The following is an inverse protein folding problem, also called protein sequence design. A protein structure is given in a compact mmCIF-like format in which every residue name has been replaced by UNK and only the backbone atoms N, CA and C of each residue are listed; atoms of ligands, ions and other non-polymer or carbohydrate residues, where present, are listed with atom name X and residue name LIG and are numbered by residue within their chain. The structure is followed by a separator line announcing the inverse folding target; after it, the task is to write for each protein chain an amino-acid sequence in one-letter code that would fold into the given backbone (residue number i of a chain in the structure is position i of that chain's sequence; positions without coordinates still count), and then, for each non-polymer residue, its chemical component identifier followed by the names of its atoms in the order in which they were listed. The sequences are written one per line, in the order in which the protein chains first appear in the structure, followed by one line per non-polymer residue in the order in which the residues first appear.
data_IF_271329563823
#
_entry.id   IF_271329563823
#
_cell.length_a   1.000
_cell.length_b   1.000
_cell.length_c   1.000
_cell.angle_alpha   90.00
_cell.angle_beta   90.00
_cell.angle_gamma   90.00
#
_symmetry.space_group_name_H-M   'P 1'
#
loop_
_entity.id
_entity.type
_entity.pdbx_description
1 polymer ?
#
# COMPACT_ATOMS: atom_id res chain seq x y z
N UNK A 1 -31.33 18.52 1.56
CA UNK A 1 -30.89 18.66 0.06
C UNK A 1 -29.46 17.91 0.34
N UNK A 2 -29.88 17.17 -1.17
CA UNK A 2 -28.01 15.74 -1.58
C UNK A 2 -26.84 16.84 -1.47
N UNK A 3 -26.26 17.41 -0.42
CA UNK A 3 -24.64 17.95 -1.05
C UNK A 3 -24.14 17.24 -2.41
N UNK A 4 -23.62 17.82 -3.22
CA UNK A 4 -23.09 17.29 -4.55
C UNK A 4 -22.22 16.83 -4.30
N UNK A 5 -21.84 15.77 -5.02
CA UNK A 5 -20.14 14.87 -5.05
C UNK A 5 -19.39 16.37 -5.37
N UNK A 6 -18.54 16.03 -4.81
CA UNK A 6 -17.10 16.98 -4.08
C UNK A 6 -16.49 17.19 -5.46
N UNK A 7 -16.36 17.85 -6.76
CA UNK A 7 -15.37 17.61 -7.53
C UNK A 7 -14.02 17.70 -7.51
N UNK A 8 -13.12 16.54 -7.85
CA UNK A 8 -11.51 16.83 -7.47
C UNK A 8 -11.20 17.54 -8.51
N UNK A 9 -11.05 19.30 -7.71
CA UNK A 9 -10.85 20.38 -9.08
C UNK A 9 -9.13 20.14 -9.05
N UNK A 10 -8.30 20.60 -10.33
CA UNK A 10 -7.19 20.46 -11.07
C UNK A 10 -6.68 18.96 -10.19
N UNK A 11 -7.42 17.85 -10.24
CA UNK A 11 -6.72 16.38 -9.96
C UNK A 11 -5.85 16.89 -8.77
N UNK A 12 -5.87 17.61 -7.56
CA UNK A 12 -4.90 17.77 -6.47
C UNK A 12 -4.97 16.67 -5.93
N UNK A 13 -6.38 15.28 -5.38
CA UNK A 13 -5.95 14.45 -4.93
C UNK A 13 -5.91 13.41 -5.44
N UNK A 14 -5.91 13.44 -6.68
CA UNK A 14 -4.78 12.27 -7.39
C UNK A 14 -3.90 12.33 -7.72
N UNK A 15 -3.25 13.28 -7.54
CA UNK A 15 -1.77 14.38 -7.51
C UNK A 15 -1.15 13.45 -5.86
N UNK A 16 -2.29 13.86 -4.93
CA UNK A 16 -1.86 13.71 -3.49
C UNK A 16 -1.78 12.13 -2.99
N UNK A 17 -3.11 11.06 -3.99
CA UNK A 17 -2.85 9.67 -4.03
C UNK A 17 -1.50 9.20 -4.39
N UNK A 18 -1.27 9.68 -5.83
CA UNK A 18 0.08 9.31 -6.45
C UNK A 18 1.43 9.54 -5.36
N UNK A 19 1.05 10.97 -4.87
CA UNK A 19 2.35 10.86 -3.88
C UNK A 19 2.53 10.08 -2.58
N UNK A 20 1.33 9.73 -1.94
CA UNK A 20 0.99 8.70 -0.87
C UNK A 20 1.58 7.53 -1.19
N UNK A 21 1.74 6.84 -2.66
CA UNK A 21 2.12 5.73 -3.27
C UNK A 21 3.89 6.15 -3.65
N UNK A 22 4.40 7.31 -3.64
CA UNK A 22 5.82 7.52 -3.69
C UNK A 22 6.25 7.46 -2.03
N UNK A 23 5.57 8.16 -1.29
CA UNK A 23 6.33 8.05 -0.06
C UNK A 23 6.15 6.92 1.14
N UNK A 24 5.38 5.79 0.86
CA UNK A 24 5.37 4.79 1.98
C UNK A 24 6.48 3.83 1.10
N UNK A 25 7.19 3.93 -0.37
CA UNK A 25 8.01 2.72 -1.12
C UNK A 25 9.29 3.85 -0.73
N UNK A 26 9.40 4.47 -0.97
CA UNK A 26 10.71 5.95 -0.99
C UNK A 26 11.58 5.44 0.05
N UNK A 27 11.31 5.22 1.09
CA UNK A 27 12.22 4.62 2.65
C UNK A 27 13.02 3.86 1.94
N UNK A 28 12.18 2.50 1.91
CA UNK A 28 13.14 1.44 1.64
C UNK A 28 14.04 1.09 0.44
N UNK A 29 12.97 2.50 -0.89
CA UNK A 29 14.31 1.86 -2.31
C UNK A 29 15.65 3.04 -1.87
N UNK A 30 15.33 3.96 -0.71
CA UNK A 30 16.56 4.62 -0.21
C UNK A 30 17.87 3.91 0.09
N UNK A 31 17.15 3.10 1.21
CA UNK A 31 18.48 2.14 1.99
C UNK A 31 18.98 1.34 0.63
N UNK A 32 18.19 0.38 -0.29
CA UNK A 32 18.77 -0.70 -0.69
C UNK A 32 19.65 0.30 -2.03
N UNK A 33 19.54 1.62 -2.70
CA UNK A 33 20.13 2.02 -3.78
C UNK A 33 21.45 2.65 -3.18
N UNK A 34 21.46 2.70 -2.20
CA UNK A 34 22.32 3.55 -1.62
C UNK A 34 23.88 2.25 -1.51
N UNK A 35 23.91 1.44 -2.72
CA UNK A 35 24.45 -0.05 -2.85
C UNK A 35 26.14 -0.01 -2.66
N UNK A 36 26.52 1.15 -3.39
CA UNK A 36 28.15 1.59 -3.51
C UNK A 36 28.01 1.74 -2.44
N UNK A 37 27.74 3.20 -1.31
CA UNK A 37 28.07 3.27 -0.26
C UNK A 37 28.50 2.37 0.73
N UNK A 38 27.09 1.36 0.86
CA UNK A 38 27.46 0.10 2.16
C UNK A 38 28.38 -0.62 1.76
N UNK A 39 28.82 -1.00 0.28
CA UNK A 39 29.69 -2.13 -0.11
C UNK A 39 31.29 -1.15 0.43
N UNK A 40 31.26 -0.19 -0.04
CA UNK A 40 32.52 0.59 0.44
C UNK A 40 32.61 0.52 2.04
N UNK A 41 31.72 0.61 2.87
CA UNK A 41 31.64 0.56 4.36
C UNK A 41 31.81 -0.70 4.64
N UNK A 42 31.29 -1.59 4.65
CA UNK A 42 31.01 -3.03 4.83
C UNK A 42 31.77 -3.80 3.72
N UNK A 43 32.73 -3.62 3.56
CA UNK A 43 33.48 -4.85 2.57
C UNK A 43 33.07 -6.16 2.82
N UNK A 44 33.02 -6.93 1.86
CA UNK A 44 32.58 -8.66 1.95
C UNK A 44 31.37 -9.46 2.81
N UNK A 45 30.66 -7.71 3.05
CA UNK A 45 29.36 -9.30 3.72
C UNK A 45 28.68 -8.49 2.90
N UNK A 46 27.47 -9.24 3.21
CA UNK A 46 26.02 -9.34 1.97
C UNK A 46 25.46 -8.09 2.84
N UNK A 47 25.61 -7.08 2.77
CA UNK A 47 25.02 -5.86 4.20
C UNK A 47 23.35 -5.50 2.39
N UNK A 48 22.93 -5.50 1.28
CA UNK A 48 22.12 -5.07 0.82
C UNK A 48 20.93 -6.12 0.98
N UNK A 49 21.55 -8.00 0.76
CA UNK A 49 20.49 -8.59 0.62
C UNK A 49 20.13 -8.80 2.38
N UNK A 50 20.71 -8.81 3.43
CA UNK A 50 20.31 -8.88 5.09
C UNK A 50 19.60 -7.75 5.23
N UNK A 51 19.27 -6.56 5.03
CA UNK A 51 18.37 -5.07 4.69
C UNK A 51 17.10 -5.71 4.08
N UNK A 52 17.34 -6.61 2.67
CA UNK A 52 15.91 -7.13 2.27
C UNK A 52 15.59 -7.68 2.73
N UNK A 53 16.08 -9.09 3.39
CA UNK A 53 15.60 -10.05 3.96
C UNK A 53 15.39 -9.32 4.85
N UNK A 54 15.62 -8.35 5.75
CA UNK A 54 14.97 -8.18 7.21
C UNK A 54 13.53 -7.07 6.71
N UNK A 55 13.41 -6.34 5.48
CA UNK A 55 12.45 -5.76 5.08
C UNK A 55 11.38 -6.66 4.95
N UNK A 56 11.41 -7.92 4.44
CA UNK A 56 10.67 -8.56 4.21
C UNK A 56 10.13 -9.62 5.22
N UNK A 57 10.85 -10.12 6.13
CA UNK A 57 10.04 -11.11 6.98
C UNK A 57 9.43 -9.92 8.17
N UNK A 58 9.79 -8.82 8.62
CA UNK A 58 9.06 -7.56 9.00
C UNK A 58 8.26 -7.39 8.67
N UNK A 59 7.81 -6.73 7.16
CA UNK A 59 6.90 -6.76 6.52
C UNK A 59 6.02 -7.64 6.58
N UNK A 60 6.67 -9.04 6.56
CA UNK A 60 5.41 -10.11 6.32
C UNK A 60 4.55 -10.23 8.05
N UNK A 61 5.55 -10.20 9.26
CA UNK A 61 5.08 -9.84 10.61
C UNK A 61 3.98 -8.52 10.89
N UNK A 62 4.60 -7.61 9.83
CA UNK A 62 3.74 -6.25 9.87
C UNK A 62 2.13 -6.73 9.44
N UNK A 63 2.34 -7.24 8.10
CA UNK A 63 0.60 -7.69 7.69
C UNK A 63 -0.23 -8.82 8.68
N UNK A 64 0.28 -9.54 9.03
CA UNK A 64 -0.19 -10.24 9.56
C UNK A 64 -1.05 -9.40 11.36
N UNK A 65 -0.03 -8.71 11.95
CA UNK A 65 -0.51 -7.62 13.06
C UNK A 65 -1.00 -6.44 12.10
N UNK A 66 -1.07 -5.79 11.19
CA UNK A 66 -2.09 -5.14 10.48
C UNK A 66 -3.45 -5.54 10.47
N UNK A 67 -3.96 -6.64 10.81
CA UNK A 67 -5.37 -6.96 11.13
C UNK A 67 -5.69 -6.50 12.21
N UNK A 68 -5.11 -6.67 13.64
CA UNK A 68 -5.07 -6.20 14.69
C UNK A 68 -5.46 -4.41 14.66
N UNK A 69 -4.35 -4.24 14.07
CA UNK A 69 -4.00 -2.46 14.09
C UNK A 69 -5.11 -1.79 13.28
N UNK A 70 -6.02 -2.19 12.38
CA UNK A 70 -6.83 -1.63 11.79
C UNK A 70 -8.11 -1.82 12.33
N UNK A 71 -8.28 -2.87 13.20
CA UNK A 71 -9.64 -2.50 14.38
C UNK A 71 -9.39 -1.62 15.83
N UNK A 72 -7.54 -0.92 16.15
CA UNK A 72 -7.70 -0.67 17.17
C UNK A 72 -7.50 0.50 17.03
N UNK A 73 -6.84 1.17 15.75
CA UNK A 73 -5.71 2.13 15.33
C UNK A 73 -6.97 3.28 14.33
N UNK A 74 -7.13 4.00 14.47
CA UNK A 74 -7.98 4.96 13.54
C UNK A 74 -7.13 5.03 12.31
N UNK A 75 -7.58 5.05 11.14
CA UNK A 75 -6.61 4.89 9.23
C UNK A 75 -5.68 5.93 9.44
N UNK A 76 -6.21 7.14 9.92
CA UNK A 76 -5.49 8.40 9.93
C UNK A 76 -3.98 8.45 10.54
N UNK A 77 -4.38 7.69 12.24
CA UNK A 77 -3.20 7.56 12.96
C UNK A 77 -2.29 6.87 12.49
N UNK A 78 -2.83 5.39 12.28
CA UNK A 78 -1.78 4.62 10.98
C UNK A 78 -1.15 5.71 10.08
N UNK A 79 -2.28 5.94 9.44
CA UNK A 79 -1.08 6.32 8.18
C UNK A 79 0.09 7.76 8.58
N UNK A 80 -0.01 8.56 9.79
CA UNK A 80 0.75 9.37 9.95
C UNK A 80 1.63 8.62 11.41
N UNK A 81 1.97 7.39 11.43
CA UNK A 81 2.76 6.83 12.44
C UNK A 81 3.65 6.45 11.28
N UNK A 82 3.24 5.47 10.17
CA UNK A 82 3.68 5.18 9.33
C UNK A 82 5.25 5.97 8.66
N UNK A 83 4.62 7.40 8.39
CA UNK A 83 5.40 8.47 8.11
C UNK A 83 6.24 8.82 8.71
N UNK A 84 6.30 8.91 10.25
CA UNK A 84 6.93 9.03 10.98
C UNK A 84 8.23 7.93 11.17
N UNK A 85 7.73 6.68 10.96
CA UNK A 85 8.68 5.51 11.34
C UNK A 85 9.31 5.36 10.03
N UNK A 86 9.13 6.39 9.07
CA UNK A 86 9.92 6.20 7.91
C UNK A 86 11.13 7.54 7.88
N UNK A 87 10.31 8.70 7.86
CA UNK A 87 11.08 9.78 8.31
C UNK A 87 12.05 9.93 9.81
N UNK A 88 12.23 9.43 10.82
CA UNK A 88 13.01 9.31 11.78
C UNK A 88 13.92 8.20 11.57
N UNK A 89 13.94 7.18 10.98
CA UNK A 89 14.93 6.18 10.30
C UNK A 89 16.07 6.90 9.15
N UNK A 90 15.35 7.85 8.35
CA UNK A 90 15.93 8.38 7.49
C UNK A 90 17.11 9.43 7.37
N UNK A 91 16.73 10.08 8.36
CA UNK A 91 16.98 11.67 9.24
C UNK A 91 18.26 10.74 9.89
N UNK A 92 17.87 9.95 10.72
CA UNK A 92 18.84 9.43 11.80
C UNK A 92 19.81 8.55 11.22
N UNK A 93 20.44 7.88 10.31
CA UNK A 93 21.06 7.25 9.50
C UNK A 93 21.76 8.22 8.61
N UNK A 94 21.26 9.46 8.09
CA UNK A 94 21.36 10.95 7.12
C UNK A 94 22.44 11.22 8.44
N UNK A 95 22.03 11.52 9.38
CA UNK A 95 22.43 12.91 10.12
C UNK A 95 23.68 11.25 11.17
N UNK A 96 23.46 10.69 11.68
CA UNK A 96 24.40 9.92 12.84
C UNK A 96 25.59 9.01 12.26
N UNK A 97 24.82 8.55 11.20
CA UNK A 97 25.60 7.40 10.28
C UNK A 97 26.53 8.22 9.46
N UNK A 98 25.63 8.47 8.03
CA UNK A 98 26.32 9.10 7.17
C UNK A 98 27.26 10.71 7.83
N UNK A 99 27.01 11.69 8.32
CA UNK A 99 26.77 12.92 8.65
C UNK A 99 28.32 12.95 9.16
N UNK A 100 27.65 12.62 10.77
CA UNK A 100 28.67 12.67 12.07
C UNK A 100 29.52 11.00 12.24
N UNK A 101 28.76 9.78 11.31
CA UNK A 101 29.70 8.98 11.55
C UNK A 101 30.00 8.62 12.96
N UNK A 102 28.81 8.24 14.28
CA UNK A 102 29.38 8.28 15.52
C UNK A 102 29.78 6.39 15.37
N UNK A 103 29.28 5.67 15.06
CA UNK A 103 28.92 4.92 15.03
C UNK A 103 30.37 3.74 14.55
N UNK A 104 30.44 2.39 15.30
CA UNK A 104 31.68 1.48 14.91
C UNK A 104 30.90 1.01 13.91
N UNK A 105 31.37 0.39 12.92
CA UNK A 105 31.17 -0.61 11.84
C UNK A 105 30.29 -1.93 12.20
N UNK A 106 30.40 -2.22 13.34
CA UNK A 106 29.17 -3.37 13.66
C UNK A 106 28.71 -2.63 13.97
N UNK A 107 28.59 -1.73 14.97
CA UNK A 107 27.10 -0.96 15.52
C UNK A 107 26.11 -0.38 14.35
N UNK A 108 27.08 0.33 13.48
CA UNK A 108 26.55 0.80 12.14
C UNK A 108 25.59 -0.04 11.40
N UNK A 109 26.29 -1.59 11.47
CA UNK A 109 25.75 -2.20 10.72
C UNK A 109 23.99 -2.82 11.42
N UNK A 110 24.38 -3.00 12.51
CA UNK A 110 23.00 -3.55 13.37
C UNK A 110 22.38 -2.32 13.53
N UNK A 111 22.62 -0.86 13.69
CA UNK A 111 21.39 0.04 13.78
C UNK A 111 21.06 0.41 12.32
N UNK A 112 21.89 0.23 11.18
CA UNK A 112 20.87 0.04 9.71
C UNK A 112 19.73 -0.97 9.56
N UNK A 113 20.03 -2.29 10.11
CA UNK A 113 19.14 -3.50 10.11
C UNK A 113 17.86 -3.01 11.31
N UNK A 114 18.10 -2.49 11.86
CA UNK A 114 17.22 -2.04 13.41
C UNK A 114 16.30 -0.95 11.96
N UNK A 115 17.05 -0.29 11.72
CA UNK A 115 15.93 1.32 10.68
C UNK A 115 15.46 1.16 9.56
N UNK A 116 16.09 -0.12 8.53
CA UNK A 116 15.23 -0.59 7.63
C UNK A 116 13.88 -1.30 8.01
N UNK A 117 14.38 -2.36 9.37
CA UNK A 117 13.12 -3.28 9.69
C UNK A 117 11.90 -2.06 10.38
N UNK A 118 12.32 -1.30 11.50
CA UNK A 118 11.48 0.18 11.36
C UNK A 118 10.76 0.54 10.30
N UNK A 119 11.86 0.51 9.31
CA UNK A 119 10.54 1.25 8.21
C UNK A 119 10.21 0.47 7.74
N UNK A 120 10.17 -1.02 7.51
CA UNK A 120 9.51 -1.69 6.51
C UNK A 120 7.85 -2.17 7.40
N UNK A 121 8.34 -2.16 8.94
CA UNK A 121 7.18 -2.14 9.44
C UNK A 121 6.22 -0.91 9.23
N UNK A 122 6.63 0.59 9.66
CA UNK A 122 6.13 1.23 9.20
C UNK A 122 4.94 1.75 7.69
N UNK A 123 5.95 1.31 6.86
CA UNK A 123 5.54 1.68 5.44
C UNK A 123 4.25 0.32 5.26
N UNK A 124 4.88 -1.04 5.62
CA UNK A 124 3.90 -1.76 5.62
C UNK A 124 2.13 -1.12 6.23
N UNK A 125 2.43 -0.87 7.40
CA UNK A 125 0.85 -0.34 8.04
C UNK A 125 0.64 0.93 6.99
N UNK A 126 1.23 1.50 6.64
CA UNK A 126 0.77 2.71 6.21
C UNK A 126 0.38 2.30 4.44
N UNK A 127 1.29 1.49 3.78
CA UNK A 127 0.98 0.99 2.35
C UNK A 127 -0.39 0.17 2.11
N UNK A 128 -0.50 -0.72 3.39
CA UNK A 128 -2.32 -1.71 3.52
C UNK A 128 -3.51 -0.40 4.14
N UNK A 129 -2.89 0.58 4.86
CA UNK A 129 -3.38 1.69 5.31
C UNK A 129 -4.05 2.24 4.10
N UNK A 130 -3.45 2.99 2.79
CA UNK A 130 -3.80 3.56 1.68
C UNK A 130 -4.74 2.68 1.16
N UNK A 131 -4.33 1.28 0.38
CA UNK A 131 -5.27 0.60 -0.37
C UNK A 131 -6.31 0.33 0.61
N UNK A 132 -6.62 0.36 1.68
CA UNK A 132 -8.01 -0.13 2.50
C UNK A 132 -8.50 1.45 2.34
N UNK A 133 -7.77 2.31 2.06
CA UNK A 133 -8.63 3.92 2.02
C UNK A 133 -8.99 4.24 0.53
N UNK A 134 -8.17 3.67 -0.52
CA UNK A 134 -8.23 3.99 -1.49
C UNK A 134 -9.40 3.11 -2.26
N UNK A 135 -9.83 2.30 -1.44
CA UNK A 135 -10.81 1.09 -1.75
C UNK A 135 -12.18 1.67 -1.58
N UNK A 136 -12.36 3.06 -1.08
CA UNK A 136 -13.66 3.66 -0.60
C UNK A 136 -13.66 4.87 -1.56
N UNK A 137 -12.40 5.39 -2.75
CA UNK A 137 -12.80 5.76 -3.42
C UNK A 137 -12.98 5.52 -4.81
N UNK A 138 -13.18 5.97 -6.26
CA UNK A 138 -13.35 5.61 -7.28
C UNK A 138 -12.14 4.86 -7.80
N UNK A 139 -12.11 4.23 -9.01
CA UNK A 139 -11.03 3.44 -8.96
C UNK A 139 -9.50 3.91 -9.36
N UNK A 140 -9.73 5.41 -9.95
CA UNK A 140 -8.42 6.27 -10.21
C UNK A 140 -7.82 6.52 -9.39
N UNK A 141 -8.12 6.56 -7.90
CA UNK A 141 -7.53 6.74 -6.98
C UNK A 141 -6.62 5.90 -6.38
N UNK A 142 -7.08 4.34 -6.04
CA UNK A 142 -5.83 2.99 -6.47
C UNK A 142 -5.08 2.50 -7.12
N UNK A 143 -5.29 3.49 -8.44
CA UNK A 143 -4.56 3.56 -9.42
C UNK A 143 -3.34 4.21 -9.44
N UNK A 144 -3.52 5.85 -8.91
CA UNK A 144 -2.98 6.99 -8.49
C UNK A 144 -1.76 6.79 -7.57
N UNK A 145 -2.37 5.89 -6.47
CA UNK A 145 -1.58 5.05 -5.38
C UNK A 145 -0.04 3.98 -5.78
N UNK A 146 -0.92 3.23 -6.71
CA UNK A 146 -0.02 2.38 -7.35
C UNK A 146 1.01 2.74 -8.59
N UNK A 147 0.47 3.80 -9.21
CA UNK A 147 1.59 4.70 -10.02
C UNK A 147 2.35 4.92 -9.10
N UNK A 148 2.76 5.38 -8.36
CA UNK A 148 3.31 6.57 -7.10
C UNK A 148 4.72 5.32 -6.38
N UNK A 149 3.90 4.26 -6.13
CA UNK A 149 4.86 3.17 -6.04
C UNK A 149 5.98 3.19 -7.06
N UNK A 150 5.32 2.74 -8.59
CA UNK A 150 6.78 2.60 -9.31
C UNK A 150 7.38 3.91 -9.30
N UNK A 151 6.72 4.85 -9.31
CA UNK A 151 7.22 6.58 -9.67
C UNK A 151 8.46 6.96 -8.85
N UNK A 152 8.40 6.15 -7.45
CA UNK A 152 9.26 6.27 -6.11
C UNK A 152 10.30 5.63 -6.85
N UNK A 153 10.34 4.37 -7.28
CA UNK A 153 11.42 3.73 -7.54
C UNK A 153 12.45 4.45 -8.49
N UNK A 154 11.64 4.86 -9.21
CA UNK A 154 12.30 5.65 -10.55
C UNK A 154 12.89 6.99 -10.18
N UNK A 155 12.42 7.69 -9.22
CA UNK A 155 13.05 9.17 -9.07
C UNK A 155 14.07 9.01 -7.96
N UNK A 156 14.07 7.70 -7.46
CA UNK A 156 15.12 6.92 -5.89
C UNK A 156 16.40 6.75 -7.25
N UNK A 157 16.27 5.89 -8.09
CA UNK A 157 17.46 5.62 -8.82
C UNK A 157 17.60 6.18 -9.62
N UNK A 158 17.06 7.63 -10.65
CA UNK A 158 17.40 8.63 -11.31
C UNK A 158 18.47 9.83 -10.30
N UNK A 159 17.88 9.84 -8.96
CA UNK A 159 18.46 10.91 -8.11
C UNK A 159 20.23 9.65 -7.81
N UNK A 160 20.15 8.71 -7.35
CA UNK A 160 21.10 8.26 -7.59
C UNK A 160 21.85 8.27 -8.55
N UNK A 161 21.42 7.75 -9.34
CA UNK A 161 22.59 8.00 -10.94
C UNK A 161 22.89 9.29 -11.17
N UNK A 162 22.06 10.34 -10.79
CA UNK A 162 22.83 11.87 -10.91
C UNK A 162 23.64 12.42 -9.52
N UNK A 163 23.27 11.53 -8.21
CA UNK A 163 24.60 12.21 -7.51
C UNK A 163 25.81 11.70 -7.38
N UNK A 164 25.79 10.34 -7.94
CA UNK A 164 26.88 9.81 -8.56
C UNK A 164 27.85 10.28 -9.97
N UNK A 165 27.07 10.81 -10.22
CA UNK A 165 27.66 11.93 -11.26
C UNK A 165 28.01 13.14 -11.18
N UNK A 166 26.88 13.80 -10.44
CA UNK A 166 27.71 15.24 -10.40
C UNK A 166 28.32 15.35 -8.78
N UNK A 167 28.59 14.55 -8.01
CA UNK A 167 29.36 14.38 -7.07
C UNK A 167 30.37 13.58 -7.04
N UNK A 168 31.79 13.88 -6.99
CA UNK A 168 32.89 13.29 -6.98
C UNK A 168 33.32 12.09 -5.55
N UNK A 169 32.45 13.60 -4.26
CA UNK A 169 33.06 12.99 -3.24
C UNK A 169 31.79 11.84 -3.23
N UNK A 170 32.01 10.74 -2.68
CA UNK A 170 30.88 9.86 -2.57
C UNK A 170 30.15 9.79 -0.96
N UNK A 171 30.57 10.06 0.13
CA UNK A 171 30.26 10.74 1.61
C UNK A 171 29.37 12.15 1.07
N UNK A 172 29.64 12.87 -0.04
CA UNK A 172 28.74 14.16 -0.02
C UNK A 172 27.33 13.26 -1.22
N UNK A 173 28.22 12.75 -1.88
CA UNK A 173 26.59 11.95 -3.11
C UNK A 173 25.82 11.13 -1.99
N UNK A 174 26.09 10.40 -1.33
CA UNK A 174 25.07 9.38 -0.35
C UNK A 174 24.09 10.37 0.99
N UNK A 175 24.79 11.65 1.23
CA UNK A 175 24.32 12.74 2.28
C UNK A 175 23.32 13.31 1.30
N UNK A 176 23.59 13.88 0.32
CA UNK A 176 22.74 14.62 -0.68
C UNK A 176 21.56 13.98 -1.17
N UNK A 177 21.99 12.46 -1.54
CA UNK A 177 20.80 11.36 -1.87
C UNK A 177 19.92 11.04 -1.14
N UNK A 178 20.06 11.19 0.70
CA UNK A 178 19.16 10.86 1.75
C UNK A 178 18.89 12.08 2.13
N UNK A 179 18.81 13.26 1.66
CA UNK A 179 18.65 14.78 1.90
C UNK A 179 17.40 14.70 1.27
N UNK A 180 17.30 14.80 -0.37
CA UNK A 180 16.49 14.26 -1.19
C UNK A 180 15.25 13.67 -1.14
N UNK A 181 15.68 12.56 -0.64
CA UNK A 181 14.56 11.62 -0.12
C UNK A 181 13.78 11.75 0.70
N UNK A 182 14.35 12.70 2.24
CA UNK A 182 14.27 12.95 3.30
C UNK A 182 12.77 13.92 2.95
N UNK A 183 13.44 15.12 1.76
CA UNK A 183 12.85 16.75 1.54
C UNK A 183 11.53 15.82 1.09
N UNK A 184 11.59 14.34 -0.45
CA UNK A 184 10.08 13.78 -0.99
C UNK A 184 9.27 13.76 0.03
N UNK A 185 10.02 12.55 1.06
CA UNK A 185 9.30 12.11 1.97
C UNK A 185 8.36 12.99 3.16
N UNK A 186 9.08 13.99 3.43
CA UNK A 186 8.71 15.20 4.08
C UNK A 186 7.20 15.86 3.28
N UNK A 187 7.65 15.82 2.22
CA UNK A 187 6.43 16.65 0.89
C UNK A 187 5.31 15.70 1.05
N UNK A 188 5.61 14.02 0.76
CA UNK A 188 4.63 13.05 0.64
C UNK A 188 3.40 13.69 2.42
N UNK A 189 4.15 13.67 3.19
CA UNK A 189 4.21 13.59 4.54
C UNK A 189 3.00 14.82 5.02
N UNK A 190 3.35 16.21 4.42
CA UNK A 190 2.89 17.29 4.52
C UNK A 190 1.66 17.20 3.60
N UNK A 191 1.65 16.86 2.50
CA UNK A 191 0.55 16.81 1.41
C UNK A 191 -0.92 15.99 2.19
N UNK A 192 -0.48 15.01 2.65
CA UNK A 192 -1.05 13.98 3.77
C UNK A 192 -1.95 15.22 4.89
N UNK A 193 -1.19 15.74 5.75
CA UNK A 193 -1.97 16.47 6.47
C UNK A 193 -2.89 17.27 5.81
N UNK A 194 -2.50 18.31 4.49
CA UNK A 194 -3.25 18.97 3.78
C UNK A 194 -4.87 18.05 3.36
N UNK A 195 -4.75 17.06 2.89
CA UNK A 195 -5.20 16.12 2.19
C UNK A 195 -6.74 15.96 2.98
N UNK A 196 -5.75 15.00 4.52
CA UNK A 196 -6.76 14.64 5.29
C UNK A 196 -7.70 15.55 6.13
N UNK A 197 -7.63 16.78 5.70
CA UNK A 197 -8.63 18.14 6.10
C UNK A 197 -9.30 18.75 5.01
N UNK A 198 -9.44 18.21 3.75
CA UNK A 198 -9.83 18.77 2.43
C UNK A 198 -11.43 17.65 2.73
N UNK A 199 -12.41 18.90 1.95
CA UNK A 199 -13.99 18.42 2.06
C UNK A 199 -14.41 17.43 1.50
N UNK A 200 -13.02 16.95 0.23
CA UNK A 200 -13.87 15.95 -0.07
C UNK A 200 -13.36 14.48 0.35
N UNK A 201 -12.59 14.58 1.35
CA UNK A 201 -11.79 13.31 2.27
C UNK A 201 -13.03 13.65 3.30
N UNK A 202 -13.49 14.37 3.59
CA UNK A 202 -14.66 14.35 4.84
C UNK A 202 -15.84 13.35 4.27
N UNK A 203 -16.01 14.04 3.26
CA UNK A 203 -17.62 13.61 2.14
C UNK A 203 -17.44 12.06 1.75
N UNK A 204 -16.30 11.39 1.22
CA UNK A 204 -16.44 10.43 0.90
C UNK A 204 -16.03 9.02 2.77
N UNK A 205 -15.10 9.69 3.36
CA UNK A 205 -15.20 9.42 4.72
C UNK A 205 -16.61 8.89 5.87
N UNK A 206 -17.34 9.75 5.59
CA UNK A 206 -18.33 9.66 6.34
C UNK A 206 -19.39 9.48 5.72
N UNK A 207 -19.61 8.55 4.34
CA UNK A 207 -20.68 8.34 4.21
C UNK A 207 -20.84 6.85 3.99
N UNK A 208 -21.16 6.15 4.23
CA UNK A 208 -21.48 4.61 4.41
C UNK A 208 -22.21 4.48 2.63
N UNK A 209 -21.34 3.59 1.78
CA UNK A 209 -21.48 2.89 0.70
C UNK A 209 -23.25 2.46 0.06
N UNK A 210 -23.82 3.46 -0.17
CA UNK A 210 -25.40 2.74 0.16
C UNK A 210 -26.12 3.26 -1.62
N UNK A 211 -24.93 3.84 -2.22
CA UNK A 211 -25.17 4.21 -3.82
C UNK A 211 -24.74 3.32 -4.66
N UNK A 212 -24.11 2.95 -5.42
CA UNK A 212 -23.43 2.12 -5.92
C UNK A 212 -24.62 0.63 -6.56
N UNK A 213 -25.42 0.67 -6.04
CA UNK A 213 -26.58 -0.69 -6.21
C UNK A 213 -27.65 -0.16 -6.16
N UNK A 214 -28.29 1.47 -6.03
CA UNK A 214 -29.49 1.33 -5.99
C UNK A 214 -30.19 1.87 -7.13
N UNK A 215 -29.24 2.03 -8.45
CA UNK A 215 -30.20 2.30 -9.84
C UNK A 215 -30.84 1.35 -10.64
N UNK A 216 -30.70 -0.28 -10.37
CA UNK A 216 -31.37 -1.15 -11.17
C UNK A 216 -32.07 -2.24 -10.59
N UNK A 217 -32.65 -2.64 -9.09
CA UNK A 217 -33.09 -3.74 -8.91
C UNK A 217 -34.26 -3.16 -7.72
N UNK A 218 -35.44 -2.63 -8.44
CA UNK A 218 -36.76 -2.89 -7.74
C UNK A 218 -37.16 -3.55 -8.16
N UNK A 219 -37.70 -4.86 -6.92
CA UNK A 219 -38.22 -6.00 -6.47
C UNK A 219 -37.58 -7.12 -6.49
N UNK A 220 -37.38 -7.87 -5.84
CA UNK A 220 -36.88 -9.19 -5.84
C UNK A 220 -37.01 -9.46 -3.77
N UNK A 221 -37.67 -9.95 -3.12
CA UNK A 221 -37.75 -10.79 -1.48
C UNK A 221 -36.00 -11.66 -1.94
N UNK A 222 -35.10 -10.87 -1.47
CA UNK A 222 -33.87 -11.92 -0.98
C UNK A 222 -33.18 -11.34 -0.06
N UNK A 223 -32.64 -12.26 0.76
CA UNK A 223 -31.78 -11.54 2.05
C UNK A 223 -30.54 -10.53 1.86
N UNK A 224 -30.87 -9.46 2.63
CA UNK A 224 -29.76 -8.62 1.75
C UNK A 224 -28.64 -9.09 3.10
N UNK A 225 -27.75 -8.71 2.60
CA UNK A 225 -26.23 -8.93 3.35
C UNK A 225 -25.55 -7.50 3.47
N UNK A 226 -25.58 -7.12 4.68
CA UNK A 226 -24.64 -5.69 4.50
C UNK A 226 -23.32 -6.08 5.00
N UNK A 227 -22.97 -5.16 3.86
CA UNK A 227 -20.96 -5.55 4.01
C UNK A 227 -21.08 -3.71 4.47
N UNK A 228 -20.37 -3.66 5.64
CA UNK A 228 -19.80 -2.86 6.60
C UNK A 228 -18.25 -3.21 6.42
N UNK A 229 -17.61 -2.52 5.60
CA UNK A 229 -16.19 -2.84 5.81
C UNK A 229 -15.62 -1.29 6.10
N UNK A 230 -15.99 -0.41 7.16
CA UNK A 230 -15.44 0.47 8.07
C UNK A 230 -15.60 0.26 9.27
N UNK A 231 -14.81 0.19 10.49
CA UNK A 231 -15.33 0.13 11.75
C UNK A 231 -15.64 1.43 12.47
N UNK A 232 -16.68 1.79 12.13
CA UNK A 232 -16.74 2.65 12.26
C UNK A 232 -18.56 3.11 11.92
N UNK A 233 -19.53 2.35 13.30
CA UNK A 233 -21.18 2.36 12.65
C UNK A 233 -21.46 1.13 12.00
N UNK A 234 -21.82 0.32 12.80
CA UNK A 234 -22.85 -0.53 12.59
C UNK A 234 -24.56 -0.69 13.53
N UNK A 235 -24.99 0.26 13.16
CA UNK A 235 -26.28 0.13 13.74
C UNK A 235 -27.26 -1.10 12.93
N UNK A 236 -28.28 -2.09 14.07
CA UNK A 236 -28.64 -3.43 13.78
C UNK A 236 -29.98 -3.02 14.43
N UNK A 237 -31.46 -2.34 13.26
CA UNK A 237 -32.73 -2.60 13.77
C UNK A 237 -32.89 -3.89 13.66
N UNK A 238 -33.43 -4.67 14.87
CA UNK A 238 -34.45 -5.56 15.15
C UNK A 238 -35.94 -5.47 14.73
N UNK A 239 -36.28 -5.55 13.55
CA UNK A 239 -37.41 -5.40 13.51
C UNK A 239 -38.18 -7.05 14.00
N UNK A 240 -38.65 -6.60 15.25
CA UNK A 240 -39.64 -7.29 15.95
C UNK A 240 -40.63 -7.43 15.24
N UNK A 241 -41.53 -8.61 15.20
CA UNK A 241 -43.21 -8.75 14.53
C UNK A 241 -43.89 -8.20 15.47
N UNK A 242 -44.82 -7.16 14.76
CA UNK A 242 -45.91 -6.53 15.37
C UNK A 242 -46.97 -7.75 16.07
N UNK A 243 -46.83 -7.57 17.54
CA UNK A 243 -48.28 -7.71 18.36
C UNK A 243 -48.59 -7.43 18.85
N UNK A 244 -50.00 -6.80 18.61
CA UNK A 244 -50.63 -5.84 19.35
C UNK A 244 -51.10 -6.31 20.42
N UNK A 245 -50.47 -5.39 21.94
CA UNK A 245 -52.11 -4.87 22.88
C UNK A 245 -51.81 -4.30 23.91
N UNK A 246 -52.92 -3.39 23.87
CA UNK A 246 -53.54 -2.25 25.28
C UNK A 246 -52.77 -2.50 26.18
N UNK A 247 -52.14 -1.06 26.28
CA UNK A 247 -52.10 -0.84 27.99
C UNK A 247 -51.40 0.32 27.91
N UNK A 248 -52.51 1.49 28.87
CA UNK A 248 -51.84 2.52 29.97
C UNK A 248 -51.39 2.33 30.92
N UNK A 249 -50.58 3.09 31.63
CA UNK A 249 -50.82 4.20 32.17
C UNK A 249 -49.99 5.32 32.44
N UNK A 250 -50.14 6.14 33.25
CA UNK A 250 -49.55 7.74 33.71
C UNK A 250 -48.84 7.47 34.61
N UNK A 251 -47.63 8.29 34.39
CA UNK A 251 -47.22 8.99 35.65
C UNK A 251 -45.73 9.53 35.00
N UNK A 252 -46.02 11.29 35.10
CA UNK A 252 -44.34 12.11 35.12
C UNK A 252 -44.80 13.36 35.80
N UNK A 253 -43.59 13.78 36.64
CA UNK A 253 -43.79 15.03 36.69
C UNK A 253 -43.18 16.12 35.81
N UNK A 254 -45.01 16.78 35.32
CA UNK A 254 -44.17 18.16 34.64
C UNK A 254 -44.01 19.25 35.24
N UNK A 255 -42.49 20.23 35.01
CA UNK A 255 -42.46 21.28 35.39
C UNK A 255 -42.40 22.27 33.84
N UNK A 256 -43.97 23.06 34.44
CA UNK A 256 -44.39 24.02 33.46
C UNK A 256 -44.12 25.35 34.00
N UNK A 257 -43.14 26.04 33.29
CA UNK A 257 -42.65 27.37 33.76
C UNK A 257 -43.16 28.48 32.06
N UNK A 258 -44.32 29.17 32.10
CA UNK A 258 -44.81 29.54 31.33
C UNK A 258 -44.13 31.18 31.19
N UNK A 259 -44.10 31.50 30.22
CA UNK A 259 -43.60 33.06 29.55
C UNK A 259 -43.54 33.56 28.17
N UNK A 260 -44.54 33.58 27.43
CA UNK A 260 -45.26 34.21 26.60
C UNK A 260 -44.19 34.46 25.15
N UNK A 261 -43.89 33.30 24.30
CA UNK A 261 -43.37 33.56 22.95
C UNK A 261 -43.12 32.05 22.26
N UNK A 262 -43.76 31.13 22.06
CA UNK A 262 -43.31 29.95 21.40
C UNK A 262 -43.12 29.25 22.14
N UNK A 263 -44.26 28.14 22.68
CA UNK A 263 -43.45 26.68 23.18
C UNK A 263 -43.12 25.96 22.31
N UNK A 264 -41.33 25.97 22.27
CA UNK A 264 -40.73 24.51 21.65
C UNK A 264 -40.75 23.44 22.81
N UNK A 265 -41.46 22.46 22.37
CA UNK A 265 -41.44 21.02 23.17
C UNK A 265 -39.91 20.43 22.53
N UNK A 266 -38.87 20.81 23.43
CA UNK A 266 -37.19 20.04 23.64
C UNK A 266 -37.55 18.34 23.90
N UNK A 267 -38.13 17.74 23.37
CA UNK A 267 -37.61 16.61 23.40
C UNK A 267 -36.16 16.26 23.41
N UNK A 268 -35.93 15.50 24.81
CA UNK A 268 -34.35 15.39 25.11
C UNK A 268 -34.63 13.55 25.09
N UNK A 269 -34.39 13.57 24.11
CA UNK A 269 -34.08 12.19 23.18
C UNK A 269 -32.67 11.40 24.27
N UNK A 270 -33.29 10.72 25.21
CA UNK A 270 -32.16 9.93 25.87
C UNK A 270 -30.51 9.26 24.69
N UNK A 271 -29.64 9.89 24.95
CA UNK A 271 -28.78 9.13 23.86
C UNK A 271 -28.64 8.12 23.77
N UNK A 272 -28.75 7.21 22.99
CA UNK A 272 -28.47 6.19 23.12
C UNK A 272 -27.25 5.74 23.84
N UNK A 273 -26.56 4.91 24.83
CA UNK A 273 -25.53 4.71 25.47
C UNK A 273 -24.80 3.95 24.04
N UNK A 274 -23.93 4.05 23.50
CA UNK A 274 -23.08 3.52 22.42
C UNK A 274 -22.57 2.56 22.97
N UNK A 275 -23.29 1.06 23.72
CA UNK A 275 -22.49 0.16 23.28
C UNK A 275 -21.94 -0.33 22.56
N UNK A 276 -20.28 -0.04 22.53
CA UNK A 276 -19.38 -0.86 21.49
C UNK A 276 -18.77 -1.81 21.64
N UNK A 277 -20.16 -3.01 21.12
CA UNK A 277 -19.95 -4.30 20.89
C UNK A 277 -19.07 -4.51 20.20
N UNK A 278 -17.71 -4.84 20.90
CA UNK A 278 -16.55 -5.20 19.49
C UNK A 278 -17.22 -6.96 18.88
N UNK A 279 -16.86 -6.68 17.50
CA UNK A 279 -17.10 -7.99 16.75
C UNK A 279 -16.18 -9.04 17.14
N UNK A 280 -16.76 -10.13 17.67
CA UNK A 280 -15.68 -11.58 18.52
C UNK A 280 -14.86 -11.80 17.37
N UNK A 281 -13.56 -11.95 17.30
CA UNK A 281 -12.47 -11.86 16.32
C UNK A 281 -12.73 -12.98 15.67
N UNK A 282 -13.65 -14.19 16.08
CA UNK A 282 -13.73 -15.20 15.09
C UNK A 282 -14.72 -15.08 13.95
N UNK A 283 -15.58 -13.94 14.17
CA UNK A 283 -16.45 -13.25 13.46
C UNK A 283 -16.06 -12.51 11.96
N UNK A 284 -14.97 -12.17 12.76
CA UNK A 284 -13.90 -11.03 11.84
C UNK A 284 -13.02 -12.13 10.82
N UNK A 285 -12.39 -12.89 11.44
CA UNK A 285 -11.96 -14.39 10.63
C UNK A 285 -12.57 -14.74 9.55
N UNK A 286 -13.63 -14.84 9.83
CA UNK A 286 -14.85 -15.54 8.91
C UNK A 286 -14.96 -14.51 7.92
N UNK A 287 -15.13 -13.58 8.06
CA UNK A 287 -15.44 -12.50 6.89
C UNK A 287 -14.60 -12.39 5.64
N UNK A 288 -13.74 -12.26 6.70
CA UNK A 288 -12.31 -12.54 5.58
C UNK A 288 -11.79 -13.51 4.99
N UNK A 289 -11.72 -14.63 5.51
CA UNK A 289 -11.98 -16.26 5.31
C UNK A 289 -12.67 -15.88 3.83
N UNK A 290 -14.11 -15.82 3.94
CA UNK A 290 -15.01 -16.10 2.62
C UNK A 290 -14.52 -15.08 1.65
N UNK A 291 -14.05 -13.25 1.54
CA UNK A 291 -13.35 -12.82 0.84
C UNK A 291 -12.18 -13.34 0.07
N UNK A 292 -11.29 -13.97 0.90
CA UNK A 292 -10.36 -14.51 0.60
C UNK A 292 -10.90 -15.96 -0.17
N UNK A 293 -11.81 -16.31 -0.01
CA UNK A 293 -11.89 -17.37 -1.22
C UNK A 293 -12.28 -17.55 -2.37
N UNK A 294 -13.20 -15.75 -1.98
CA UNK A 294 -13.62 -15.47 -3.80
C UNK A 294 -12.47 -15.00 -4.57
N UNK A 295 -11.44 -14.39 -4.32
CA UNK A 295 -10.31 -13.85 -4.62
C UNK A 295 -8.93 -14.49 -4.88
N UNK A 296 -9.08 -15.88 -4.12
CA UNK A 296 -7.77 -16.54 -3.84
C UNK A 296 -6.84 -16.72 -5.13
N UNK A 297 -7.32 -16.85 -6.39
CA UNK A 297 -6.29 -17.27 -7.52
C UNK A 297 -5.58 -15.60 -7.64
N UNK A 298 -6.16 -14.33 -7.84
CA UNK A 298 -5.75 -13.29 -7.92
C UNK A 298 -4.88 -13.04 -6.44
N UNK A 299 -4.97 -13.40 -5.14
CA UNK A 299 -4.13 -13.30 -4.28
C UNK A 299 -2.74 -14.25 -4.46
N UNK A 300 -3.17 -15.56 -4.85
CA UNK A 300 -1.94 -16.67 -4.94
C UNK A 300 -0.89 -15.94 -6.00
N UNK A 301 -1.44 -15.59 -7.67
CA UNK A 301 -0.83 -14.59 -8.39
C UNK A 301 0.61 -13.90 -7.77
N UNK A 302 -0.65 -12.62 -7.37
CA UNK A 302 0.32 -11.37 -6.62
C UNK A 302 1.37 -12.16 -5.66
N UNK A 303 0.90 -13.44 -4.82
CA UNK A 303 2.17 -13.95 -3.84
C UNK A 303 3.45 -14.81 -4.29
N UNK A 304 2.81 -15.30 -5.59
CA UNK A 304 3.66 -16.00 -6.39
C UNK A 304 4.70 -14.87 -7.44
N UNK A 305 4.72 -14.16 -7.55
CA UNK A 305 5.13 -12.62 -8.65
C UNK A 305 5.54 -11.78 -7.64
N UNK A 306 5.57 -11.89 -6.27
CA UNK A 306 6.44 -11.14 -5.53
C UNK A 306 7.49 -12.40 -4.59
N UNK A 307 7.04 -13.35 -4.32
CA UNK A 307 7.74 -14.30 -4.14
C UNK A 307 9.31 -14.28 -5.47
N UNK A 308 9.09 -14.64 -6.40
CA UNK A 308 10.12 -14.81 -7.35
C UNK A 308 10.65 -13.53 -7.67
N UNK A 309 10.17 -11.91 -7.21
CA UNK A 309 10.73 -10.91 -7.42
C UNK A 309 11.55 -10.61 -6.41
N UNK A 310 11.44 -11.11 -5.31
CA UNK A 310 11.81 -10.84 -4.21
C UNK A 310 12.86 -11.88 -3.61
N UNK A 311 13.26 -13.06 -4.40
CA UNK A 311 14.22 -13.87 -4.68
C UNK A 311 15.26 -13.44 -5.41
N UNK A 312 14.99 -12.88 -6.24
CA UNK A 312 15.90 -11.99 -7.18
C UNK A 312 16.63 -10.99 -6.87
N UNK A 313 15.56 -9.85 -6.72
CA UNK A 313 15.45 -8.38 -6.35
C UNK A 313 15.08 -7.66 -5.15
N UNK A 314 15.98 -7.00 -4.10
CA UNK A 314 16.88 -6.35 -4.86
C UNK A 314 18.53 -7.39 -4.83
N UNK A 315 18.43 -8.53 -3.34
CA UNK A 315 18.80 -8.76 -2.53
C UNK A 315 20.30 -9.68 -3.73
N UNK A 316 19.88 -10.68 -4.00
CA UNK A 316 20.92 -11.30 -5.18
C UNK A 316 21.02 -10.77 -6.32
N UNK A 317 20.88 -10.04 -6.59
CA UNK A 317 21.25 -9.28 -7.81
C UNK A 317 22.77 -8.23 -7.50
N UNK A 318 22.04 -8.10 -6.25
CA UNK A 318 23.05 -6.61 -6.12
C UNK A 318 24.33 -7.30 -5.34
N UNK A 319 24.64 -8.91 -5.25
CA UNK A 319 25.85 -9.56 -4.70
C UNK A 319 26.67 -9.58 -6.28
N UNK A 320 26.10 -9.20 -7.58
CA UNK A 320 26.81 -9.76 -8.66
C UNK A 320 27.32 -8.47 -9.08
N UNK A 321 29.03 -9.04 -9.45
CA UNK A 321 29.77 -7.93 -9.49
C UNK A 321 30.10 -8.47 -10.68
N UNK A 322 30.23 -7.13 -11.77
CA UNK A 322 30.95 -7.53 -13.35
C UNK A 322 32.14 -6.83 -13.18
N UNK A 323 32.95 -7.22 -14.18
CA UNK A 323 34.39 -6.26 -14.19
C UNK A 323 34.36 -5.09 -14.96
N UNK A 324 33.92 -4.38 -15.82
CA UNK A 324 33.84 -3.06 -16.52
C UNK A 324 32.74 -2.95 -15.91
N UNK A 325 32.04 -3.12 -15.32
CA UNK A 325 31.06 -1.99 -14.08
C UNK A 325 30.88 -1.52 -12.98
N UNK A 326 31.77 -2.91 -12.67
CA UNK A 326 31.86 -2.53 -11.25
C UNK A 326 30.66 -2.43 -9.99
N UNK A 327 30.73 -1.03 -9.48
CA UNK A 327 29.62 -0.97 -8.17
C UNK A 327 28.54 0.02 -9.13
N UNK A 328 28.45 0.33 -10.80
CA UNK A 328 27.87 0.60 -11.61
C UNK A 328 26.62 -0.25 -11.89
N UNK A 329 26.85 -1.53 -11.59
CA UNK A 329 26.19 -2.81 -12.39
C UNK A 329 24.67 -2.63 -11.21
N UNK A 330 24.79 -2.64 -9.76
CA UNK A 330 23.66 -2.76 -9.03
C UNK A 330 22.84 -1.36 -8.94
N UNK A 331 23.49 -0.46 -8.89
CA UNK A 331 23.00 0.86 -9.63
C UNK A 331 21.98 0.89 -10.65
N UNK A 332 22.59 0.10 -12.01
CA UNK A 332 21.86 0.63 -13.36
C UNK A 332 20.91 -0.46 -13.43
N UNK A 333 20.92 -1.54 -12.67
CA UNK A 333 19.78 -2.87 -12.80
C UNK A 333 18.83 -2.55 -11.84
N UNK A 334 19.25 -2.11 -10.76
CA UNK A 334 17.76 -1.62 -10.42
C UNK A 334 17.46 -0.51 -11.20
N UNK A 335 18.15 0.59 -11.32
CA UNK A 335 17.34 1.46 -12.34
C UNK A 335 16.30 1.01 -13.57
N UNK A 336 17.02 0.18 -14.13
CA UNK A 336 16.07 -0.55 -15.13
C UNK A 336 15.03 -1.16 -14.87
N UNK A 337 15.15 -2.00 -13.37
CA UNK A 337 14.03 -2.22 -12.62
C UNK A 337 13.18 -2.11 -12.79
N UNK A 338 13.14 -0.85 -11.64
CA UNK A 338 12.57 0.16 -11.20
C UNK A 338 11.41 0.76 -12.76
N UNK A 339 12.44 1.06 -13.89
CA UNK A 339 11.74 1.78 -15.09
C UNK A 339 10.74 0.89 -15.97
N UNK A 340 11.38 -0.68 -15.29
CA UNK A 340 10.22 -1.25 -16.47
C UNK A 340 8.90 -1.65 -15.73
N UNK A 341 9.34 -1.94 -14.26
CA UNK A 341 7.81 -1.68 -13.39
C UNK A 341 6.69 -0.15 -13.63
N UNK A 342 7.43 0.48 -13.71
CA UNK A 342 6.77 2.33 -14.09
C UNK A 342 6.25 1.81 -15.48
N UNK A 343 7.31 1.44 -16.65
CA UNK A 343 6.55 0.96 -17.31
C UNK A 343 5.45 0.02 -17.81
N UNK A 344 5.44 -0.93 -17.03
CA UNK A 344 4.44 -2.29 -17.10
C UNK A 344 2.92 -1.81 -16.24
N UNK A 345 2.98 -0.54 -15.00
CA UNK A 345 2.07 -0.07 -14.30
C UNK A 345 1.14 0.70 -15.16
N UNK A 346 2.03 1.91 -16.33
CA UNK A 346 1.66 2.25 -17.53
C UNK A 346 0.58 1.76 -18.04
N UNK A 347 1.87 0.92 -18.65
CA UNK A 347 0.94 -0.27 -20.05
C UNK A 347 -0.06 -0.82 -19.61
N UNK A 348 -0.51 -1.09 -17.71
CA UNK A 348 -1.38 -1.50 -17.84
C UNK A 348 -3.05 -0.74 -17.38
N UNK A 349 -2.80 0.90 -17.78
CA UNK A 349 -4.22 1.31 -18.12
C UNK A 349 -4.22 1.67 -19.19
N UNK A 350 -3.78 0.83 -20.50
CA UNK A 350 -4.55 0.18 -21.55
C UNK A 350 -5.74 -0.72 -21.50
N UNK A 351 -6.61 -0.86 -22.43
CA UNK A 351 -7.41 -0.83 -22.05
C UNK A 351 -7.86 -2.61 -22.79
N UNK A 352 -6.83 -3.58 -22.40
CA UNK A 352 -6.68 -4.66 -22.96
C UNK A 352 -7.54 -5.74 -22.10
N UNK A 353 -8.66 -6.71 -22.47
CA UNK A 353 -9.01 -7.57 -21.62
C UNK A 353 -8.02 -8.58 -21.38
N UNK A 354 -7.65 -8.85 -20.53
CA UNK A 354 -7.09 -10.14 -19.74
C UNK A 354 -7.71 -11.06 -19.17
N UNK A 355 -7.68 -12.34 -19.39
CA UNK A 355 -8.38 -13.34 -18.51
C UNK A 355 -7.66 -13.89 -17.23
N UNK A 356 -8.00 -14.11 -16.37
CA UNK A 356 -7.52 -13.94 -14.90
C UNK A 356 -6.68 -15.62 -14.51
N UNK A 357 -6.93 -16.36 -15.49
CA UNK A 357 -6.28 -17.54 -16.14
C UNK A 357 -4.86 -17.37 -16.95
N UNK A 358 -4.79 -16.48 -17.88
CA UNK A 358 -3.82 -15.27 -18.22
C UNK A 358 -2.74 -14.98 -17.48
N UNK A 359 -3.51 -14.47 -16.58
CA UNK A 359 -2.32 -13.61 -15.38
C UNK A 359 -1.96 -14.39 -14.76
N UNK A 360 -2.46 -15.60 -14.17
CA UNK A 360 -1.29 -16.27 -13.35
C UNK A 360 -0.59 -17.51 -14.14
N UNK A 361 -0.93 -17.88 -15.84
CA UNK A 361 -0.32 -18.32 -16.55
C UNK A 361 1.25 -17.71 -16.56
N UNK A 362 0.82 -16.16 -16.82
CA UNK A 362 2.11 -15.08 -16.81
C UNK A 362 2.89 -15.13 -15.67
N UNK A 363 2.22 -15.12 -14.64
CA UNK A 363 2.67 -15.05 -13.16
C UNK A 363 3.96 -16.76 -13.01
N UNK A 364 3.14 -17.96 -13.46
CA UNK A 364 4.36 -19.15 -13.36
C UNK A 364 4.88 -19.25 -14.05
N UNK A 365 4.86 -18.73 -15.33
CA UNK A 365 6.05 -18.51 -16.43
C UNK A 365 7.03 -17.84 -15.82
N UNK A 366 7.49 -17.08 -15.18
CA UNK A 366 7.91 -16.20 -14.03
C UNK A 366 9.56 -17.10 -13.29
N UNK A 367 8.70 -18.39 -12.99
CA UNK A 367 9.95 -19.02 -11.99
C UNK A 367 11.02 -19.59 -13.24
N UNK A 368 10.71 -19.54 -14.34
CA UNK A 368 11.77 -19.59 -15.53
C UNK A 368 12.68 -18.54 -15.32
N UNK A 369 12.82 -17.36 -14.30
CA UNK A 369 13.74 -16.27 -14.03
C UNK A 369 14.50 -17.13 -12.75
N UNK A 370 14.08 -18.18 -12.22
CA UNK A 370 14.64 -18.72 -10.95
C UNK A 370 16.11 -19.10 -11.79
N UNK A 371 16.83 -18.93 -11.29
CA UNK A 371 18.32 -19.95 -11.74
C UNK A 371 17.75 -20.86 -10.85
N UNK A 372 18.00 -22.08 -11.70
CA UNK A 372 18.04 -23.38 -11.41
C UNK A 372 19.11 -23.41 -10.02
N UNK A 373 18.00 -23.61 -8.48
CA UNK A 373 19.10 -23.83 -7.24
C UNK A 373 20.13 -24.81 -7.44
N UNK A 374 20.50 -25.52 -8.69
CA UNK A 374 21.32 -26.14 -8.46
C UNK A 374 22.48 -25.60 -7.72
N UNK A 375 23.59 -25.95 -6.73
CA UNK A 375 24.19 -25.54 -6.27
C UNK A 375 25.67 -25.12 -7.30
N UNK A 376 25.40 -23.74 -7.50
CA UNK A 376 25.99 -23.36 -8.70
C UNK A 376 27.38 -23.10 -7.43
N UNK A 377 27.85 -23.38 -7.47
CA UNK A 377 29.47 -22.82 -7.42
C UNK A 377 29.64 -21.86 -8.17
N UNK A 378 29.19 -20.40 -7.28
CA UNK A 378 29.80 -19.61 -7.61
C UNK A 378 31.38 -19.91 -8.20
N UNK A 379 31.70 -19.56 -9.46
CA UNK A 379 33.08 -19.52 -9.75
C UNK A 379 33.62 -18.57 -9.24
N UNK A 380 34.54 -18.51 -8.31
CA UNK A 380 35.51 -18.15 -7.95
C UNK A 380 36.64 -18.42 -9.23
N UNK A 381 36.85 -16.82 -9.56
CA UNK A 381 37.85 -16.72 -10.93
C UNK A 381 37.58 -17.16 -12.07
N UNK A 382 37.71 -16.04 -13.13
CA UNK A 382 37.58 -15.60 -14.57
C UNK A 382 36.91 -15.71 -15.56
N UNK A 383 35.53 -15.59 -15.32
CA UNK A 383 34.42 -15.09 -16.51
C UNK A 383 34.03 -13.93 -16.19
N UNK A 384 33.47 -12.87 -16.78
CA UNK A 384 32.81 -11.97 -16.14
C UNK A 384 31.50 -12.52 -17.14
N UNK A 385 30.25 -12.49 -15.71
CA UNK A 385 28.67 -12.65 -15.93
C UNK A 385 28.33 -12.07 -16.89
N UNK A 386 27.88 -12.58 -18.10
CA UNK A 386 27.13 -11.85 -19.12
C UNK A 386 25.87 -11.08 -18.30
N UNK A 387 25.67 -9.80 -18.76
CA UNK A 387 24.03 -9.11 -18.13
C UNK A 387 23.30 -9.63 -18.43
N UNK A 388 22.44 -9.74 -17.52
CA UNK A 388 20.78 -10.31 -17.25
C UNK A 388 20.16 -10.04 -18.64
N UNK A 389 20.44 -10.68 -19.65
CA UNK A 389 19.61 -10.06 -20.63
C UNK A 389 18.18 -10.17 -21.01
N UNK A 390 17.81 -11.25 -19.94
CA UNK A 390 16.99 -12.52 -20.44
C UNK A 390 15.55 -11.71 -19.30
N UNK A 391 16.22 -10.93 -18.35
CA UNK A 391 15.80 -10.31 -17.02
C UNK A 391 15.24 -9.39 -17.11
N UNK A 392 16.15 -8.33 -17.99
CA UNK A 392 15.70 -7.18 -18.61
C UNK A 392 14.73 -7.28 -19.44
N UNK A 393 14.15 -8.19 -20.15
CA UNK A 393 13.12 -8.12 -21.04
C UNK A 393 11.89 -8.77 -20.80
N UNK A 394 11.63 -9.17 -19.66
CA UNK A 394 10.25 -9.61 -19.22
C UNK A 394 10.04 -8.72 -17.73
N UNK A 395 10.58 -8.02 -17.32
CA UNK A 395 10.68 -6.99 -16.08
C UNK A 395 8.92 -6.01 -15.94
N UNK A 396 9.07 -5.37 -17.67
CA UNK A 396 7.53 -4.88 -17.95
C UNK A 396 6.66 -5.57 -17.39
N UNK A 397 6.42 -6.96 -17.30
CA UNK A 397 5.53 -8.16 -16.95
C UNK A 397 4.94 -7.63 -15.73
N UNK A 398 6.00 -7.48 -14.87
CA UNK A 398 5.84 -7.36 -13.05
C UNK A 398 4.42 -5.99 -12.96
N UNK A 399 4.86 -4.72 -13.10
CA UNK A 399 4.37 -3.41 -13.30
C UNK A 399 2.92 -3.76 -13.28
N UNK A 400 2.28 -4.66 -14.90
CA UNK A 400 1.72 -4.54 -15.76
C UNK A 400 0.44 -5.44 -14.68
N UNK A 401 1.38 -6.87 -14.18
CA UNK A 401 0.42 -7.83 -13.54
C UNK A 401 -0.10 -7.84 -12.30
N UNK A 402 1.34 -6.70 -11.66
CA UNK A 402 0.62 -6.17 -10.44
C UNK A 402 -0.88 -5.10 -10.14
N UNK A 403 -0.81 -4.45 -11.20
CA UNK A 403 -1.82 -3.22 -11.64
C UNK A 403 -3.00 -4.27 -11.90
N UNK A 404 -3.24 -5.26 -12.90
CA UNK A 404 -4.19 -5.67 -12.87
C UNK A 404 -4.59 -6.61 -12.28
N UNK A 405 -3.84 -7.43 -11.43
CA UNK A 405 -4.64 -7.89 -10.21
C UNK A 405 -5.18 -7.03 -8.83
N UNK A 406 -4.88 -5.83 -8.69
CA UNK A 406 -5.34 -5.60 -7.87
C UNK A 406 -6.83 -4.65 -7.91
N UNK A 407 -6.60 -4.23 -9.44
CA UNK A 407 -7.88 -3.70 -9.94
C UNK A 407 -8.96 -4.50 -9.93
N UNK A 408 -8.64 -6.24 -10.01
CA UNK A 408 -9.55 -6.94 -9.95
C UNK A 408 -10.14 -7.42 -8.29
N UNK A 409 -9.37 -7.74 -7.92
CA UNK A 409 -9.05 -7.64 -6.12
C UNK A 409 -10.40 -6.78 -5.76
N UNK A 410 -10.41 -5.63 -5.98
CA UNK A 410 -11.63 -4.48 -5.74
C UNK A 410 -12.64 -4.87 -6.08
N UNK A 411 -13.00 -5.69 -7.24
CA UNK A 411 -14.07 -5.65 -7.82
C UNK A 411 -14.53 -7.48 -8.56
N UNK A 412 -15.03 -8.07 -7.20
CA UNK A 412 -14.77 -9.52 -7.58
C UNK A 412 -16.39 -9.89 -8.81
N UNK A 413 -17.48 -8.59 -8.04
CA UNK A 413 -18.92 -8.68 -8.83
C UNK A 413 -18.96 -8.79 -10.36
N UNK A 414 -17.54 -8.32 -11.05
CA UNK A 414 -18.04 -8.21 -12.66
C UNK A 414 -17.54 -9.79 -13.06
N UNK A 415 -17.31 -11.13 -11.77
CA UNK A 415 -17.17 -12.63 -12.60
C UNK A 415 -18.47 -12.90 -12.72
N UNK A 416 -19.83 -12.51 -12.73
CA UNK A 416 -20.70 -13.02 -13.08
C UNK A 416 -21.33 -12.50 -14.06
N UNK A 417 -20.94 -11.30 -14.97
CA UNK A 417 -21.38 -11.35 -16.43
C UNK A 417 -20.86 -11.96 -17.63
N UNK A 418 -21.09 -13.01 -17.92
CA UNK A 418 -20.91 -13.49 -19.06
C UNK A 418 -21.25 -13.14 -20.46
N UNK A 419 -20.60 -12.87 -21.29
CA UNK A 419 -21.23 -12.49 -22.70
C UNK A 419 -22.43 -12.68 -22.66
N UNK A 420 -23.09 -11.33 -22.91
CA UNK A 420 -24.18 -11.16 -23.10
C UNK A 420 -24.41 -12.36 -25.03
N UNK A 421 -24.86 -12.84 -25.21
CA UNK A 421 -25.12 -13.71 -26.59
C UNK A 421 -25.83 -12.09 -26.84
N UNK A 422 -25.19 -11.93 -28.14
CA UNK A 422 -26.18 -10.88 -29.48
C UNK A 422 -26.81 -12.01 -29.93
N UNK A 423 -28.08 -12.36 -29.34
CA UNK A 423 -29.35 -12.93 -29.54
C UNK A 423 -29.57 -11.87 -30.73
N UNK A 424 -29.89 -12.61 -31.89
CA UNK A 424 -30.95 -11.92 -33.24
C UNK A 424 -32.35 -11.87 -32.81
N UNK A 425 -32.72 -10.77 -33.08
CA UNK A 425 -34.39 -11.25 -32.72
C UNK A 425 -34.91 -9.93 -33.81
#
# INVERSE_FOLDING_TARGET
AEEPVPDDRYHAIYFAMLLAGVGFLLPYNSFITDVDHLHHKYPGTSIVFDMSLTYILVALVAVLLNNVLVERLNLHTRITAGYLLALGPLLFISICDVWLQLFSRDQAYAINLAAVGTVAFGCTVQQSSFYGYTGMLPKRYTQGVMTGESTAGVMISLSRILTKLLLPDERASTLIFFLVSVGLELLCFLLHLLVRRSRFVLYYSARPRDRGCRAGLARGTGYRVHHDVAAEDIHFEHQAPALATSGSPKDSPVHEVTGSGGAYMRFDMPRPRVQRNWPTFRALLLHRYVVARVIWADMLSIAVTYFITLCLFPGLESEIRHCTLGEWLPILVMAVFNLSDFVGKILAALPVAWRGTHLLACSCLRVVFIPPLHPVRLPQRHTCPAPPRLALRLLPAHGRQQRLLWQRAHDPGCRQGGPQAAGAG
#
